data_IF_735783822472
#
_entry.id   IF_735783822472
#
_cell.length_a   1.000
_cell.length_b   1.000
_cell.length_c   1.000
_cell.angle_alpha   90.00
_cell.angle_beta   90.00
_cell.angle_gamma   90.00
#
_symmetry.space_group_name_H-M   'P 1'
#
loop_
_entity.id
_entity.type
_entity.pdbx_description
1 polymer ?
#
# COMPACT_ATOMS: atom_id res chain seq x y z
N UNK A 1 18.67 40.52 -11.61
CA UNK A 1 20.16 41.23 -12.20
C UNK A 1 19.81 42.21 -13.19
N UNK A 2 20.01 43.74 -12.77
CA UNK A 2 19.45 44.91 -13.70
C UNK A 2 20.96 45.49 -13.62
N UNK A 3 22.18 45.22 -13.96
CA UNK A 3 23.32 45.73 -14.62
C UNK A 3 23.47 45.78 -15.99
N UNK A 4 23.58 46.98 -17.01
CA UNK A 4 23.67 47.10 -18.13
C UNK A 4 25.51 47.06 -18.26
N UNK A 5 25.44 45.82 -19.32
CA UNK A 5 26.92 46.30 -19.56
C UNK A 5 27.35 47.65 -21.02
N UNK A 6 28.52 48.47 -19.87
CA UNK A 6 28.36 49.70 -21.07
C UNK A 6 29.71 49.57 -21.62
N UNK A 7 29.61 49.39 -22.92
CA UNK A 7 31.18 49.05 -23.60
C UNK A 7 31.25 50.48 -24.47
N UNK A 8 32.35 50.89 -24.27
CA UNK A 8 33.12 52.53 -24.77
C UNK A 8 33.97 51.90 -25.91
N UNK A 9 34.13 52.13 -27.12
CA UNK A 9 34.81 51.98 -28.02
C UNK A 9 35.39 53.19 -28.56
N UNK A 10 37.25 52.92 -28.84
CA UNK A 10 37.80 53.90 -29.56
C UNK A 10 38.63 53.20 -31.05
N UNK A 11 38.11 53.24 -32.24
CA UNK A 11 38.93 52.32 -32.81
C UNK A 11 40.56 52.39 -32.72
N UNK A 12 41.66 51.43 -32.96
CA UNK A 12 43.08 51.91 -33.21
C UNK A 12 43.34 52.46 -34.51
N UNK A 13 43.62 53.52 -33.94
CA UNK A 13 44.16 54.02 -35.35
C UNK A 13 45.42 54.00 -35.48
N UNK A 14 46.34 53.19 -36.48
CA UNK A 14 47.51 53.00 -36.51
C UNK A 14 47.93 53.94 -37.89
N UNK A 15 48.53 55.19 -37.02
CA UNK A 15 49.28 56.39 -37.87
C UNK A 15 50.45 55.69 -38.11
N UNK A 16 51.07 56.22 -39.29
CA UNK A 16 52.22 55.57 -40.24
C UNK A 16 52.89 56.61 -40.48
N UNK A 17 53.77 56.86 -41.11
CA UNK A 17 54.14 57.66 -41.86
C UNK A 17 54.62 56.75 -43.61
N UNK A 18 54.03 55.79 -43.91
CA UNK A 18 53.66 55.14 -45.09
C UNK A 18 53.98 55.93 -45.98
N UNK A 19 53.39 56.98 -46.78
CA UNK A 19 53.95 57.58 -48.30
C UNK A 19 55.36 57.57 -47.79
N UNK A 20 55.64 58.82 -46.63
CA UNK A 20 57.24 59.13 -46.58
C UNK A 20 58.28 58.08 -46.79
N UNK A 21 57.76 56.70 -45.93
CA UNK A 21 58.39 55.47 -46.16
C UNK A 21 58.48 55.01 -47.95
N UNK A 22 57.09 54.92 -47.82
CA UNK A 22 57.00 54.20 -49.19
C UNK A 22 58.35 55.29 -50.50
N UNK A 23 57.57 56.72 -50.14
CA UNK A 23 58.39 56.98 -51.22
C UNK A 23 60.18 56.95 -51.07
N UNK A 24 60.47 57.01 -50.29
CA UNK A 24 61.86 56.45 -49.49
C UNK A 24 62.61 54.99 -50.35
N UNK A 25 61.35 54.08 -50.04
CA UNK A 25 61.75 52.81 -50.39
C UNK A 25 61.72 52.90 -51.78
N UNK A 26 60.79 53.47 -52.95
CA UNK A 26 61.09 53.59 -54.29
C UNK A 26 62.50 54.02 -54.75
N UNK A 27 62.25 55.37 -54.25
CA UNK A 27 64.00 56.17 -54.61
C UNK A 27 65.07 55.09 -54.16
N UNK A 28 65.37 54.26 -53.16
CA UNK A 28 66.20 53.02 -53.08
C UNK A 28 66.56 52.41 -54.13
N UNK A 29 65.26 51.51 -54.30
CA UNK A 29 64.77 50.61 -54.93
C UNK A 29 65.27 50.70 -56.63
N UNK A 30 65.13 52.02 -57.28
CA UNK A 30 65.11 52.78 -58.34
C UNK A 30 66.45 52.74 -58.37
N UNK A 31 67.78 53.28 -57.25
CA UNK A 31 68.80 53.29 -57.24
C UNK A 31 69.54 51.92 -57.85
N UNK A 32 68.55 50.79 -57.91
CA UNK A 32 69.25 49.62 -57.90
C UNK A 32 68.68 48.83 -59.27
N UNK A 33 68.34 49.54 -60.57
CA UNK A 33 68.12 49.40 -61.60
C UNK A 33 69.36 48.85 -62.44
N UNK A 34 70.61 48.26 -61.83
CA UNK A 34 72.05 47.92 -62.42
C UNK A 34 71.86 46.73 -62.90
N UNK A 35 72.67 46.73 -64.23
CA UNK A 35 72.64 45.53 -64.87
C UNK A 35 74.08 44.68 -63.96
N UNK A 36 74.33 43.30 -63.57
CA UNK A 36 74.70 42.41 -62.76
C UNK A 36 75.81 41.98 -63.76
N UNK A 37 76.65 43.10 -63.20
CA UNK A 37 78.18 42.42 -63.86
C UNK A 37 79.50 41.97 -63.12
N UNK A 38 80.74 41.27 -63.98
CA UNK A 38 81.08 40.80 -62.65
C UNK A 38 82.02 41.65 -61.51
N UNK A 39 81.93 42.92 -61.39
CA UNK A 39 82.53 43.46 -60.89
C UNK A 39 81.62 43.93 -59.66
N UNK A 40 79.93 44.22 -60.43
CA UNK A 40 79.25 44.71 -59.23
C UNK A 40 78.49 43.65 -58.62
N UNK A 41 78.82 42.11 -58.77
CA UNK A 41 77.96 41.69 -58.23
C UNK A 41 78.15 40.81 -56.65
N UNK A 42 79.23 41.57 -56.27
CA UNK A 42 79.47 41.62 -54.65
C UNK A 42 78.59 42.75 -54.20
N UNK A 43 78.58 44.15 -54.48
CA UNK A 43 77.53 44.72 -54.31
C UNK A 43 76.18 44.51 -53.95
N UNK A 44 75.66 44.01 -55.60
CA UNK A 44 74.31 43.49 -55.63
C UNK A 44 73.73 42.78 -54.24
N UNK A 45 74.76 41.42 -53.60
CA UNK A 45 74.41 40.53 -52.99
C UNK A 45 74.40 41.10 -51.57
N UNK A 46 75.24 41.86 -51.15
CA UNK A 46 75.39 42.73 -49.89
C UNK A 46 74.11 43.64 -50.04
N UNK A 47 73.39 44.39 -50.87
CA UNK A 47 72.10 44.91 -50.88
C UNK A 47 70.78 44.07 -50.96
N UNK A 48 71.21 43.03 -51.49
CA UNK A 48 70.28 42.06 -51.61
C UNK A 48 69.77 41.32 -50.31
N UNK A 49 71.17 41.50 -49.54
CA UNK A 49 70.48 41.43 -47.65
C UNK A 49 70.37 41.98 -47.24
N UNK A 50 70.62 43.77 -47.14
CA UNK A 50 69.93 45.10 -46.53
C UNK A 50 68.30 44.91 -47.08
N UNK A 51 67.90 44.58 -48.33
CA UNK A 51 66.52 44.85 -48.86
C UNK A 51 66.10 43.58 -48.07
N UNK A 52 66.51 42.61 -47.90
CA UNK A 52 66.19 41.39 -47.00
C UNK A 52 66.05 41.82 -45.04
N UNK A 53 66.81 41.98 -44.57
CA UNK A 53 66.61 43.16 -43.48
C UNK A 53 65.68 43.90 -43.07
N UNK A 54 65.46 44.93 -43.88
CA UNK A 54 64.57 45.99 -44.32
C UNK A 54 63.12 45.21 -43.77
N UNK A 55 62.57 44.05 -45.14
CA UNK A 55 61.94 43.66 -45.18
C UNK A 55 61.27 42.90 -44.22
N UNK A 56 62.30 42.45 -43.23
CA UNK A 56 61.80 41.53 -42.07
C UNK A 56 61.81 42.79 -40.73
N UNK A 57 62.47 43.63 -40.86
CA UNK A 57 62.41 44.66 -39.44
C UNK A 57 60.81 45.72 -40.21
N UNK A 58 60.34 45.62 -41.31
CA UNK A 58 58.70 45.90 -41.39
C UNK A 58 57.90 44.82 -41.15
N UNK A 59 58.20 43.85 -41.50
CA UNK A 59 57.19 42.71 -41.57
C UNK A 59 57.08 42.38 -39.76
N UNK A 60 58.08 42.43 -38.81
CA UNK A 60 58.67 42.36 -37.58
C UNK A 60 57.56 43.77 -36.88
N UNK A 61 57.76 44.74 -37.45
CA UNK A 61 57.05 46.05 -36.58
C UNK A 61 55.48 45.54 -36.36
N UNK A 62 55.20 45.60 -38.08
CA UNK A 62 53.75 45.50 -38.17
C UNK A 62 53.21 44.03 -37.27
N UNK A 63 54.00 42.87 -37.24
CA UNK A 63 53.30 42.22 -36.51
C UNK A 63 53.20 42.25 -35.01
N UNK A 64 54.22 43.35 -34.30
CA UNK A 64 54.67 43.97 -33.17
C UNK A 64 53.27 44.73 -32.51
N UNK A 65 52.80 45.98 -33.43
CA UNK A 65 52.26 47.15 -33.35
C UNK A 65 50.95 46.45 -33.74
N UNK A 66 50.60 45.30 -34.91
CA UNK A 66 49.40 44.36 -34.58
C UNK A 66 48.94 43.97 -33.38
N UNK A 67 49.46 43.04 -32.80
CA UNK A 67 49.58 42.50 -31.72
C UNK A 67 49.21 43.45 -30.65
N UNK A 68 49.94 44.45 -30.13
CA UNK A 68 49.71 45.60 -29.19
C UNK A 68 47.95 46.13 -29.23
N UNK A 69 47.92 46.15 -30.95
CA UNK A 69 46.60 47.13 -30.79
C UNK A 69 45.19 45.84 -30.83
N UNK A 70 45.72 44.47 -30.83
CA UNK A 70 44.63 43.47 -30.62
C UNK A 70 44.88 43.09 -28.76
N UNK A 71 45.14 43.61 -28.53
CA UNK A 71 45.41 43.35 -26.41
C UNK A 71 44.44 43.66 -26.29
N UNK A 72 43.99 44.64 -25.98
CA UNK A 72 42.68 45.20 -25.26
C UNK A 72 41.31 44.58 -26.30
N UNK A 73 41.52 44.28 -26.92
CA UNK A 73 40.45 43.17 -27.92
C UNK A 73 40.19 41.87 -27.28
N UNK A 74 41.79 40.96 -26.94
CA UNK A 74 40.84 40.25 -26.72
C UNK A 74 41.51 39.86 -24.81
N UNK A 75 42.00 40.68 -24.31
CA UNK A 75 41.58 41.08 -22.92
C UNK A 75 40.24 41.39 -22.77
N UNK A 76 39.53 42.17 -23.63
CA UNK A 76 37.81 42.41 -23.14
C UNK A 76 36.92 41.23 -23.55
N UNK A 77 37.21 40.46 -24.59
CA UNK A 77 36.91 38.90 -25.07
C UNK A 77 36.97 37.97 -24.38
N UNK A 78 38.48 37.88 -23.24
CA UNK A 78 38.67 37.20 -21.67
C UNK A 78 37.95 37.34 -21.17
N UNK A 79 37.80 38.65 -20.63
CA UNK A 79 37.15 39.14 -19.17
C UNK A 79 35.48 39.03 -19.69
N UNK A 80 34.87 38.89 -20.97
CA UNK A 80 33.30 38.48 -21.19
C UNK A 80 33.29 37.32 -20.84
N UNK A 81 33.76 36.73 -21.63
CA UNK A 81 33.86 34.89 -21.74
C UNK A 81 34.29 34.64 -19.85
N UNK A 82 34.78 35.09 -19.36
CA UNK A 82 34.85 35.14 -17.59
C UNK A 82 33.77 35.08 -16.93
N UNK A 83 32.94 36.64 -17.39
CA UNK A 83 30.98 36.64 -17.17
C UNK A 83 30.40 35.88 -17.36
N UNK A 84 30.28 35.64 -19.16
CA UNK A 84 29.91 34.59 -19.42
C UNK A 84 29.50 33.12 -18.62
N UNK A 85 31.02 32.66 -18.32
CA UNK A 85 30.98 31.43 -17.41
C UNK A 85 30.67 31.44 -15.99
N UNK A 86 31.01 32.76 -15.62
CA UNK A 86 30.18 32.70 -14.24
C UNK A 86 28.47 32.89 -14.03
N UNK A 87 28.51 33.34 -15.08
CA UNK A 87 26.65 33.76 -15.26
C UNK A 87 26.21 31.30 -15.47
N UNK A 88 26.75 30.90 -16.28
CA UNK A 88 26.39 29.39 -16.89
C UNK A 88 26.88 28.61 -15.45
N UNK A 89 28.01 28.84 -14.56
CA UNK A 89 28.30 27.83 -12.90
C UNK A 89 27.61 28.58 -11.72
N UNK A 90 27.06 29.25 -12.18
CA UNK A 90 25.82 30.08 -11.53
C UNK A 90 24.84 29.36 -11.37
N UNK A 91 24.37 29.53 -12.56
CA UNK A 91 22.92 28.73 -13.83
C UNK A 91 22.64 26.94 -12.83
N UNK A 92 24.19 26.42 -13.38
CA UNK A 92 24.46 25.00 -13.23
C UNK A 92 24.44 24.29 -11.61
N UNK A 93 24.75 25.33 -10.74
CA UNK A 93 24.80 25.41 -9.38
C UNK A 93 23.15 25.17 -8.74
N UNK A 94 22.66 26.54 -9.17
CA UNK A 94 21.36 26.45 -8.84
C UNK A 94 20.38 25.20 -9.54
N UNK A 95 20.63 25.15 -11.00
CA UNK A 95 19.69 23.84 -11.28
C UNK A 95 20.01 22.13 -11.02
N UNK A 96 21.36 22.14 -10.01
CA UNK A 96 21.85 21.26 -9.53
C UNK A 96 21.03 21.04 -8.03
N UNK A 97 20.84 22.07 -6.94
CA UNK A 97 20.10 22.69 -5.87
C UNK A 97 18.98 22.15 -6.29
N UNK A 98 17.80 22.67 -7.01
CA UNK A 98 16.92 22.62 -7.78
C UNK A 98 16.54 20.51 -7.77
N UNK A 99 17.07 19.92 -8.70
CA UNK A 99 17.28 18.61 -8.68
C UNK A 99 17.24 17.95 -7.55
N UNK A 100 18.16 18.07 -6.67
CA UNK A 100 18.53 17.41 -5.11
C UNK A 100 17.11 17.75 -4.34
N UNK A 101 17.05 19.10 -4.22
CA UNK A 101 15.62 19.73 -3.60
C UNK A 101 14.62 18.56 -4.23
N UNK A 102 14.27 18.48 -5.51
CA UNK A 102 12.87 17.43 -5.76
C UNK A 102 13.14 16.35 -5.53
N UNK A 103 14.67 15.54 -5.67
CA UNK A 103 14.51 14.24 -5.78
C UNK A 103 14.31 13.80 -4.11
N UNK A 104 14.56 14.94 -3.11
CA UNK A 104 14.72 14.77 -1.65
C UNK A 104 12.94 14.75 -0.96
N UNK A 105 12.72 15.83 -1.89
CA UNK A 105 10.95 16.19 -1.45
C UNK A 105 10.01 15.23 -2.06
N UNK A 106 10.48 14.01 -2.89
CA UNK A 106 9.86 13.26 -3.86
C UNK A 106 10.02 12.12 -2.90
N UNK A 107 10.90 11.77 -2.48
CA UNK A 107 11.66 10.95 -1.38
C UNK A 107 10.90 10.86 0.00
N UNK A 108 10.54 12.10 0.66
CA UNK A 108 10.24 12.40 1.80
C UNK A 108 8.37 12.23 1.33
N UNK A 109 7.69 12.47 0.48
CA UNK A 109 6.42 12.25 0.51
C UNK A 109 6.23 11.00 0.03
N UNK A 110 7.11 10.06 -0.92
CA UNK A 110 7.07 8.61 -0.74
C UNK A 110 6.49 7.95 0.91
N UNK A 111 7.93 8.10 1.71
CA UNK A 111 7.94 7.90 3.10
C UNK A 111 6.53 7.88 3.54
N UNK A 112 6.18 9.30 3.85
CA UNK A 112 5.37 10.06 4.37
C UNK A 112 4.09 9.01 3.90
N UNK A 113 3.75 8.74 2.44
CA UNK A 113 2.60 8.05 2.10
C UNK A 113 2.42 6.61 2.69
N UNK A 114 3.50 5.73 2.75
CA UNK A 114 3.84 4.85 3.35
C UNK A 114 3.45 4.79 5.01
N UNK A 115 3.97 5.65 5.47
CA UNK A 115 3.51 5.95 6.71
C UNK A 115 2.11 5.68 6.93
N UNK A 116 1.39 6.76 6.06
CA UNK A 116 0.23 7.13 6.68
C UNK A 116 -0.85 6.35 6.11
N UNK A 117 -0.52 5.18 4.90
CA UNK A 117 -0.99 3.90 4.36
C UNK A 117 -1.20 2.75 5.56
N UNK A 118 0.01 2.68 6.47
CA UNK A 118 0.00 2.30 7.67
C UNK A 118 -0.83 2.22 8.61
N UNK A 119 -1.25 3.48 8.92
CA UNK A 119 -1.62 4.46 10.08
C UNK A 119 -3.29 3.75 9.86
N UNK A 120 -3.47 4.08 8.20
CA UNK A 120 -4.78 4.02 8.15
C UNK A 120 -5.05 2.45 8.21
N UNK A 121 -4.47 1.51 7.77
CA UNK A 121 -4.36 -0.17 7.77
C UNK A 121 -4.58 -0.71 9.58
N UNK A 122 -4.06 0.12 10.43
CA UNK A 122 -4.16 0.16 11.90
C UNK A 122 -5.32 0.42 12.21
N UNK A 123 -5.97 2.00 11.65
CA UNK A 123 -7.00 2.49 12.59
C UNK A 123 -7.86 2.21 12.09
N UNK A 124 -8.10 1.26 10.89
CA UNK A 124 -8.91 0.70 10.35
C UNK A 124 -9.50 -0.47 10.38
N UNK A 125 -8.37 -1.11 11.02
CA UNK A 125 -8.34 -2.96 11.90
C UNK A 125 -8.16 -3.93 10.68
N UNK A 126 -7.72 -3.57 9.24
CA UNK A 126 -6.95 -4.30 8.27
C UNK A 126 -6.46 -5.39 8.86
N UNK A 127 -6.80 -6.51 8.48
CA UNK A 127 -6.15 -7.57 8.37
C UNK A 127 -5.04 -8.09 7.76
N UNK A 128 -3.73 -8.39 7.46
CA UNK A 128 -2.28 -8.48 6.60
C UNK A 128 -3.17 -9.16 5.24
N UNK A 129 -3.71 -10.26 5.21
CA UNK A 129 -4.31 -10.76 3.96
C UNK A 129 -5.02 -9.64 2.96
N UNK A 130 -5.18 -9.16 3.69
CA UNK A 130 -6.35 -7.95 2.44
C UNK A 130 -5.41 -6.78 2.63
N UNK A 131 -4.02 -6.44 3.39
CA UNK A 131 -3.15 -5.26 2.96
C UNK A 131 -2.97 -4.99 1.14
N UNK A 132 -3.52 -4.86 0.24
CA UNK A 132 -3.40 -5.14 -1.05
C UNK A 132 -3.04 -3.29 -1.57
N UNK A 133 -3.46 -2.40 -0.87
CA UNK A 133 -3.31 -1.05 -1.34
C UNK A 133 -1.92 -0.35 -1.57
N UNK A 134 -1.83 -0.11 -3.01
CA UNK A 134 -0.42 0.44 -2.74
C UNK A 134 -0.16 2.20 -3.33
N UNK A 135 0.70 2.91 -2.50
CA UNK A 135 0.75 4.22 -3.02
C UNK A 135 2.12 4.22 -3.77
N UNK A 136 2.41 3.76 -4.72
CA UNK A 136 3.58 3.81 -5.66
C UNK A 136 2.79 4.85 -6.91
N UNK A 137 3.72 5.50 -7.17
CA UNK A 137 3.40 6.63 -8.10
C UNK A 137 2.38 8.24 -7.85
N UNK A 138 2.29 7.97 -6.71
CA UNK A 138 1.48 9.31 -5.67
C UNK A 138 2.69 10.24 -5.55
N UNK A 139 3.85 10.00 -5.09
CA UNK A 139 4.52 10.67 -4.87
C UNK A 139 4.62 11.95 -5.79
N UNK A 140 4.87 13.23 -5.72
CA UNK A 140 4.90 14.17 -6.37
C UNK A 140 5.38 15.90 -5.67
N UNK A 141 5.67 16.37 -6.18
CA UNK A 141 6.12 17.65 -5.27
C UNK A 141 4.88 18.56 -4.72
N UNK A 142 3.63 18.19 -4.92
CA UNK A 142 2.58 19.08 -4.68
C UNK A 142 1.83 18.06 -3.64
N UNK A 143 2.33 17.15 -3.28
CA UNK A 143 2.01 15.63 -2.48
C UNK A 143 1.86 16.17 -0.81
N UNK A 144 3.09 17.49 -0.65
CA UNK A 144 3.37 17.92 0.53
C UNK A 144 3.36 19.22 0.66
N UNK A 145 2.56 19.56 1.50
CA UNK A 145 2.28 20.81 2.20
C UNK A 145 3.36 21.66 2.25
N UNK A 146 3.70 22.67 2.63
CA UNK A 146 4.84 23.79 2.86
C UNK A 146 5.40 23.50 4.63
N UNK A 147 4.54 22.65 5.20
CA UNK A 147 4.66 22.45 6.27
C UNK A 147 5.09 20.90 6.41
N UNK A 148 5.40 20.72 4.97
CA UNK A 148 5.82 19.00 4.95
C UNK A 148 4.45 17.94 4.75
N UNK A 149 4.26 18.33 5.57
CA UNK A 149 2.19 17.26 5.99
C UNK A 149 1.90 17.29 4.81
N UNK A 150 1.27 15.94 4.81
CA UNK A 150 0.70 15.53 3.34
C UNK A 150 -0.77 16.44 2.66
N UNK A 151 -1.13 16.67 1.67
CA UNK A 151 -1.80 17.30 1.36
C UNK A 151 -3.21 16.44 1.58
N UNK A 152 -4.41 17.29 2.01
CA UNK A 152 -5.62 16.46 2.17
C UNK A 152 -6.41 15.88 0.93
N UNK A 153 -5.48 16.09 -0.35
CA UNK A 153 -5.93 15.26 -1.51
C UNK A 153 -5.57 13.73 -1.50
N UNK A 154 -3.99 14.03 -0.90
CA UNK A 154 -3.02 12.46 -1.00
C UNK A 154 -3.92 12.08 0.54
N UNK A 155 -4.12 12.52 1.27
CA UNK A 155 -4.83 11.70 2.19
C UNK A 155 -6.16 11.35 2.12
N UNK A 156 -6.67 11.72 1.32
CA UNK A 156 -8.06 11.31 1.05
C UNK A 156 -8.35 10.02 -0.28
N UNK A 157 -6.70 9.92 -0.89
CA UNK A 157 -6.64 9.22 -2.41
C UNK A 157 -6.00 7.67 -1.31
N UNK A 158 -5.34 7.80 -0.42
CA UNK A 158 -4.78 6.53 0.52
C UNK A 158 -5.76 6.03 1.40
N UNK A 159 -6.78 7.41 2.07
CA UNK A 159 -8.00 6.40 2.75
C UNK A 159 -8.66 5.71 1.79
N UNK A 160 -9.21 5.93 0.47
CA UNK A 160 -10.47 5.23 -0.25
C UNK A 160 -9.44 4.26 -0.95
N UNK A 161 -8.16 3.88 -1.08
CA UNK A 161 -7.98 2.96 -0.86
C UNK A 161 -7.71 1.90 -0.18
N UNK A 162 -7.46 2.02 1.11
CA UNK A 162 -7.41 1.45 2.05
C UNK A 162 -9.09 0.55 2.82
N UNK A 163 -9.88 1.79 2.41
CA UNK A 163 -11.27 1.59 2.50
C UNK A 163 -11.85 0.44 1.66
N UNK A 164 -11.28 0.13 0.66
CA UNK A 164 -11.23 -0.72 -0.62
C UNK A 164 -11.08 -2.23 0.10
N UNK A 165 -10.08 -1.92 0.65
CA UNK A 165 -9.47 -3.17 1.15
C UNK A 165 -10.36 -3.53 2.74
N UNK A 166 -10.51 -3.16 3.50
CA UNK A 166 -11.55 -2.79 4.51
C UNK A 166 -13.11 -3.35 4.06
N UNK A 167 -13.68 -2.81 3.21
CA UNK A 167 -14.96 -3.43 2.20
C UNK A 167 -14.93 -4.67 2.23
N UNK A 168 -13.71 -5.43 1.23
CA UNK A 168 -13.00 -6.90 0.82
C UNK A 168 -13.45 -7.12 2.07
N UNK A 169 -12.34 -6.75 3.29
CA UNK A 169 -12.62 -7.63 4.22
C UNK A 169 -13.96 -7.75 5.47
N UNK A 170 -15.02 -6.70 5.35
CA UNK A 170 -15.98 -6.75 5.77
C UNK A 170 -17.16 -7.75 5.14
N UNK A 171 -16.82 -7.71 3.64
CA UNK A 171 -17.09 -8.66 2.77
C UNK A 171 -17.39 -10.35 3.26
N UNK A 172 -16.09 -10.54 3.15
CA UNK A 172 -15.34 -12.16 3.51
C UNK A 172 -16.19 -12.49 4.94
N UNK A 173 -15.66 -11.28 6.19
CA UNK A 173 -16.41 -11.93 7.07
C UNK A 173 -17.84 -11.96 7.22
N UNK A 174 -18.17 -11.61 6.87
CA UNK A 174 -19.92 -11.34 6.15
C UNK A 174 -20.46 -12.97 5.98
N UNK A 175 -19.48 -13.17 4.26
CA UNK A 175 -19.77 -14.34 3.82
C UNK A 175 -19.32 -15.42 4.49
N UNK A 176 -18.40 -15.63 5.97
CA UNK A 176 -18.00 -16.61 6.45
C UNK A 176 -19.09 -16.87 7.79
N UNK A 177 -19.24 -15.70 7.99
CA UNK A 177 -20.71 -15.74 9.40
C UNK A 177 -21.70 -16.29 8.77
N UNK A 178 -22.57 -15.81 7.45
CA UNK A 178 -23.30 -16.34 6.68
C UNK A 178 -23.14 -17.89 6.14
N UNK A 179 -21.87 -18.45 5.80
CA UNK A 179 -21.42 -19.62 5.39
C UNK A 179 -22.22 -21.11 5.72
N UNK A 180 -22.11 -21.36 7.07
CA UNK A 180 -22.71 -22.31 8.11
C UNK A 180 -24.31 -22.09 8.03
N UNK A 181 -24.72 -21.11 8.30
CA UNK A 181 -26.25 -21.58 7.69
C UNK A 181 -26.85 -21.33 6.81
N UNK A 182 -25.94 -21.27 5.48
CA UNK A 182 -26.75 -21.46 4.43
C UNK A 182 -26.13 -23.42 4.09
N UNK A 183 -25.03 -23.57 4.71
CA UNK A 183 -25.07 -24.78 4.26
C UNK A 183 -26.46 -26.05 5.02
N UNK A 184 -26.21 -25.89 6.56
CA UNK A 184 -27.20 -26.23 7.25
C UNK A 184 -28.89 -26.44 7.17
N UNK A 185 -29.17 -24.71 5.82
CA UNK A 185 -30.39 -24.96 5.36
C UNK A 185 -30.72 -25.12 4.14
N UNK A 186 -29.58 -25.77 3.43
CA UNK A 186 -29.31 -26.47 2.61
C UNK A 186 -29.38 -28.15 2.81
N UNK A 187 -29.18 -28.50 4.17
CA UNK A 187 -29.25 -29.77 4.38
C UNK A 187 -28.56 -30.40 4.71
N UNK A 188 -27.08 -29.55 4.54
CA UNK A 188 -26.01 -30.70 4.90
C UNK A 188 -25.82 -30.62 6.70
N UNK A 189 -25.36 -32.29 6.65
CA UNK A 189 -25.00 -32.71 8.18
C UNK A 189 -23.55 -31.69 8.69
N UNK A 190 -22.53 -31.31 7.99
CA UNK A 190 -21.28 -31.23 7.83
C UNK A 190 -21.42 -29.97 7.37
N UNK A 191 -21.13 -28.50 7.72
CA UNK A 191 -21.14 -27.38 6.97
C UNK A 191 -19.76 -27.27 6.53
N UNK A 192 -19.49 -26.17 5.11
CA UNK A 192 -18.22 -26.24 4.57
C UNK A 192 -17.45 -24.80 5.65
N UNK A 193 -16.37 -25.53 5.99
CA UNK A 193 -15.48 -24.12 5.81
C UNK A 193 -14.54 -23.12 5.62
N UNK A 194 -13.85 -21.92 5.77
CA UNK A 194 -12.80 -21.22 5.17
C UNK A 194 -12.20 -22.26 4.45
N UNK A 195 -11.59 -23.13 4.55
CA UNK A 195 -10.83 -23.77 3.77
C UNK A 195 -11.45 -24.32 2.68
N UNK A 196 -12.74 -24.59 2.42
CA UNK A 196 -13.23 -25.11 0.94
C UNK A 196 -13.58 -24.12 0.26
N UNK A 197 -14.02 -22.73 1.21
CA UNK A 197 -14.29 -21.67 0.09
C UNK A 197 -12.96 -20.65 -0.63
N UNK A 198 -11.98 -20.74 0.19
CA UNK A 198 -11.12 -20.12 -0.26
C UNK A 198 -10.75 -19.48 -1.55
N UNK A 199 -10.81 -20.19 -2.03
CA UNK A 199 -10.67 -19.89 -3.70
C UNK A 199 -11.76 -18.84 -4.45
N UNK A 200 -12.66 -18.67 -3.21
CA UNK A 200 -13.77 -17.87 -4.39
C UNK A 200 -14.11 -16.88 -3.48
N UNK A 201 -13.53 -16.83 -2.38
CA UNK A 201 -13.66 -15.66 -0.83
C UNK A 201 -13.70 -13.79 -1.48
N UNK A 202 -13.12 -14.13 -2.71
CA UNK A 202 -12.79 -12.69 -3.23
C UNK A 202 -13.68 -12.74 -4.00
N UNK A 203 -14.35 -13.72 -4.87
CA UNK A 203 -14.61 -13.00 -6.36
C UNK A 203 -16.34 -12.12 -6.35
N UNK A 204 -16.61 -11.62 -7.65
CA UNK A 204 -18.06 -10.89 -6.89
C UNK A 204 -18.84 -11.27 -6.65
N UNK A 205 -20.24 -11.04 -6.06
CA UNK A 205 -21.22 -11.47 -5.41
C UNK A 205 -21.92 -12.34 -5.89
N UNK A 206 -22.24 -12.60 -7.53
CA UNK A 206 -22.73 -13.60 -8.05
C UNK A 206 -21.78 -14.63 -7.92
N UNK A 207 -20.86 -14.37 -8.88
CA UNK A 207 -19.57 -15.55 -9.10
C UNK A 207 -19.74 -16.18 -7.83
N UNK A 208 -19.47 -15.97 -6.71
CA UNK A 208 -19.36 -16.42 -5.29
C UNK A 208 -20.95 -17.18 -4.91
N UNK A 209 -21.33 -16.66 -5.41
CA UNK A 209 -22.91 -17.75 -4.65
C UNK A 209 -22.94 -18.12 -5.33
N UNK A 210 -22.87 -18.81 -6.56
CA UNK A 210 -23.14 -19.40 -7.94
C UNK A 210 -22.52 -20.72 -7.71
N UNK A 211 -20.92 -20.40 -7.43
CA UNK A 211 -19.91 -21.45 -6.91
C UNK A 211 -19.63 -21.84 -6.00
N UNK A 212 -20.61 -21.11 -4.53
CA UNK A 212 -20.72 -21.75 -3.39
C UNK A 212 -22.31 -22.92 -3.49
N UNK A 213 -23.22 -22.58 -4.30
CA UNK A 213 -24.38 -23.43 -4.80
C UNK A 213 -23.91 -24.91 -4.94
N UNK A 214 -22.84 -24.49 -6.15
CA UNK A 214 -22.11 -25.67 -6.81
C UNK A 214 -21.32 -26.78 -5.59
N UNK A 215 -21.12 -26.18 -4.86
CA UNK A 215 -20.12 -26.87 -3.71
C UNK A 215 -20.82 -27.32 -3.03
N UNK A 216 -21.86 -27.01 -2.58
CA UNK A 216 -23.01 -27.17 -1.89
C UNK A 216 -23.54 -28.61 -1.92
N UNK A 217 -24.12 -28.58 -3.59
CA UNK A 217 -24.85 -29.35 -4.46
C UNK A 217 -23.87 -30.82 -3.93
N UNK A 218 -22.54 -30.43 -4.87
CA UNK A 218 -21.58 -31.71 -4.75
C UNK A 218 -21.58 -32.12 -2.92
N UNK A 219 -21.35 -31.39 -2.37
CA UNK A 219 -21.30 -32.00 -0.87
C UNK A 219 -22.44 -32.99 -0.05
N UNK A 220 -23.35 -32.63 -0.78
CA UNK A 220 -24.85 -33.06 -0.36
C UNK A 220 -25.17 -34.76 -1.37
N UNK A 221 -24.64 -34.49 -2.64
CA UNK A 221 -24.46 -35.89 -3.24
C UNK A 221 -23.48 -36.37 -2.86
N UNK A 222 -22.53 -36.15 -2.21
CA UNK A 222 -21.43 -37.11 -1.37
C UNK A 222 -21.87 -37.79 0.24
N UNK A 223 -22.70 -36.77 0.72
CA UNK A 223 -23.56 -37.02 2.09
C UNK A 223 -24.83 -38.15 2.14
N UNK A 224 -25.55 -37.79 0.53
CA UNK A 224 -26.64 -39.39 0.01
C UNK A 224 -25.47 -39.77 0.12
N UNK A 225 -24.58 -40.54 -0.86
CA UNK A 225 -24.05 -41.25 -1.04
C UNK A 225 -23.55 -42.04 -0.23
N UNK A 226 -22.97 -41.94 0.89
CA UNK A 226 -21.98 -42.27 2.32
C UNK A 226 -23.40 -42.29 2.92
N UNK A 227 -24.60 -42.27 2.96
CA UNK A 227 -25.86 -42.84 3.30
C UNK A 227 -26.26 -44.00 2.60
N UNK A 228 -26.37 -44.03 2.29
CA UNK A 228 -26.91 -45.11 0.81
C UNK A 228 -25.75 -45.91 1.28
N UNK A 229 -24.55 -45.73 0.99
CA UNK A 229 -23.63 -46.79 1.59
C UNK A 229 -23.73 -47.45 3.17
N UNK A 230 -23.63 -46.57 3.85
CA UNK A 230 -23.99 -46.81 5.18
C UNK A 230 -25.22 -47.82 5.45
N UNK A 231 -26.15 -47.41 5.12
CA UNK A 231 -27.58 -48.43 5.00
C UNK A 231 -27.50 -49.17 4.25
N UNK A 232 -26.72 -49.59 3.17
CA UNK A 232 -26.72 -50.94 2.54
C UNK A 232 -26.03 -52.00 3.65
N UNK A 233 -24.63 -51.40 4.34
CA UNK A 233 -23.79 -52.26 4.79
C UNK A 233 -24.81 -52.84 6.19
N UNK A 234 -25.23 -51.70 7.23
CA UNK A 234 -25.72 -52.31 8.06
C UNK A 234 -26.93 -52.89 7.91
N UNK A 235 -27.61 -52.70 6.79
CA UNK A 235 -28.53 -54.04 6.33
C UNK A 235 -28.05 -55.26 6.22
N UNK A 236 -26.60 -54.99 5.09
CA UNK A 236 -25.80 -56.87 5.24
C UNK A 236 -25.67 -57.54 6.66
N UNK A 237 -25.12 -56.59 7.39
CA UNK A 237 -24.99 -57.00 9.29
C UNK A 237 -26.04 -57.37 10.08
N UNK A 238 -27.14 -56.39 10.02
CA UNK A 238 -28.34 -56.76 10.18
C UNK A 238 -28.75 -58.34 9.62
N UNK A 239 -28.96 -58.56 8.28
CA UNK A 239 -29.53 -60.05 8.30
C UNK A 239 -28.00 -60.87 8.34
N UNK A 240 -26.90 -60.28 8.38
CA UNK A 240 -26.00 -62.19 8.66
C UNK A 240 -26.35 -62.46 10.04
N UNK A 241 -26.41 -60.96 10.87
CA UNK A 241 -26.97 -61.27 12.49
C UNK A 241 -27.83 -62.06 12.76
N UNK A 242 -28.94 -61.91 12.18
CA UNK A 242 -30.26 -62.30 12.18
C UNK A 242 -30.16 -63.74 11.39
N UNK A 243 -29.50 -64.35 10.19
CA UNK A 243 -28.87 -65.55 9.86
C UNK A 243 -28.11 -66.25 11.12
N UNK A 244 -26.92 -65.85 11.73
CA UNK A 244 -26.17 -67.04 12.66
C UNK A 244 -27.28 -66.43 14.05
N UNK A 245 -27.96 -65.75 14.30
CA UNK A 245 -28.78 -66.27 15.65
C UNK A 245 -29.53 -67.20 15.12
N UNK A 246 -30.39 -67.74 14.16
CA UNK A 246 -30.62 -68.72 13.33
C UNK A 246 -29.89 -69.82 13.22
N UNK A 247 -28.98 -69.98 13.07
CA UNK A 247 -27.69 -70.92 13.02
C UNK A 247 -27.26 -71.84 14.58
N UNK A 248 -27.73 -70.94 15.67
CA UNK A 248 -27.31 -70.96 16.89
C UNK A 248 -28.19 -71.45 17.44
N UNK A 249 -29.21 -72.13 17.35
CA UNK A 249 -30.30 -72.88 17.58
C UNK A 249 -29.98 -74.30 17.73
N UNK A 250 -30.18 -74.77 19.06
CA UNK A 250 -30.25 -76.96 18.81
C UNK A 250 -31.30 -76.93 19.50
N UNK A 251 -32.01 -78.16 19.10
CA UNK A 251 -32.64 -78.84 19.71
C UNK A 251 -32.77 -78.68 21.01
N UNK A 252 -34.02 -78.52 21.98
CA UNK A 252 -34.20 -79.54 23.84
C UNK A 252 -35.72 -79.52 23.00
N UNK A 253 -36.17 -80.72 23.32
CA UNK A 253 -37.42 -81.18 22.93
C UNK A 253 -38.31 -81.44 24.68
N UNK A 254 -39.62 -81.12 24.24
CA UNK A 254 -40.71 -81.34 25.49
C UNK A 254 -40.98 -82.31 26.15
N UNK A 255 -41.35 -82.34 27.51
CA UNK A 255 -42.24 -83.36 28.02
C UNK A 255 -42.59 -83.43 29.17
N UNK A 256 -43.76 -83.63 29.76
CA UNK A 256 -45.05 -83.37 30.32
C UNK A 256 -44.72 -83.49 31.50
N UNK A 257 -46.09 -82.33 31.90
CA UNK A 257 -47.01 -82.71 33.29
C UNK A 257 -47.35 -83.83 34.48
N UNK A 258 -47.31 -83.78 35.39
CA UNK A 258 -48.26 -84.78 36.07
C UNK A 258 -48.76 -84.16 37.78
N UNK A 259 -50.22 -84.36 37.99
CA UNK A 259 -51.07 -84.15 38.89
C UNK A 259 -50.42 -84.11 40.19
N UNK A 260 -51.71 -82.69 40.96
CA UNK A 260 -52.09 -83.10 42.02
C UNK A 260 -51.78 -82.82 43.46
N UNK A 261 -51.88 -81.75 44.47
CA UNK A 261 -52.38 -81.96 45.73
C UNK A 261 -52.26 -80.86 46.83
N UNK A 262 -53.57 -80.43 47.28
CA UNK A 262 -53.68 -79.46 48.50
C UNK A 262 -52.97 -79.94 49.95
N UNK A 263 -53.06 -79.63 50.95
CA UNK A 263 -53.20 -77.89 51.61
C UNK A 263 -52.49 -77.51 52.72
N UNK A 264 -52.74 -76.26 52.97
CA UNK A 264 -53.12 -75.36 54.31
C UNK A 264 -51.72 -74.83 54.85
N UNK A 265 -51.30 -73.74 55.25
CA UNK A 265 -52.15 -72.91 56.22
C UNK A 265 -51.58 -71.89 56.27
N UNK A 266 -52.46 -70.75 56.93
CA UNK A 266 -52.20 -69.36 57.14
C UNK A 266 -51.65 -69.13 59.01
N UNK A 267 -50.82 -68.44 59.20
CA UNK A 267 -51.79 -66.73 59.23
C UNK A 267 -50.34 -65.63 59.21
N UNK A 268 -51.15 -64.73 59.23
CA UNK A 268 -50.63 -63.16 59.71
C UNK A 268 -50.59 -62.22 58.98
N UNK A 269 -50.75 -61.00 58.68
CA UNK A 269 -50.73 -59.52 57.87
C UNK A 269 -49.94 -59.15 59.07
N UNK A 270 -49.81 -57.35 59.12
CA UNK A 270 -49.66 -56.68 58.01
C UNK A 270 -48.68 -55.50 58.04
N UNK A 271 -49.03 -54.90 56.48
CA UNK A 271 -48.18 -54.17 56.31
C UNK A 271 -47.39 -52.88 57.30
N UNK A 272 -46.76 -51.47 55.74
CA UNK A 272 -46.55 -51.43 54.63
C UNK A 272 -44.62 -50.65 54.68
N UNK A 273 -44.63 -50.56 53.11
CA UNK A 273 -43.99 -49.15 53.15
C UNK A 273 -43.02 -49.31 52.18
N UNK A 274 -42.92 -48.31 50.50
CA UNK A 274 -41.79 -47.83 49.69
C UNK A 274 -41.25 -48.61 48.92
N UNK A 275 -41.52 -48.27 47.54
CA UNK A 275 -40.82 -49.10 46.51
C UNK A 275 -39.17 -47.99 46.17
N UNK A 276 -38.08 -48.96 46.56
CA UNK A 276 -37.05 -48.44 46.12
C UNK A 276 -36.90 -48.30 45.04
N UNK A 277 -36.49 -47.25 43.99
CA UNK A 277 -36.05 -47.35 42.87
C UNK A 277 -35.01 -47.30 42.26
N UNK A 278 -34.85 -48.46 41.65
CA UNK A 278 -32.62 -49.10 41.22
C UNK A 278 -32.95 -47.63 40.12
N UNK A 279 -31.49 -47.44 40.00
CA UNK A 279 -31.07 -46.07 39.25
C UNK A 279 -31.21 -46.09 37.50
N UNK A 280 -32.05 -45.11 37.13
CA UNK A 280 -31.88 -44.44 36.00
C UNK A 280 -30.56 -44.07 35.45
N UNK A 281 -30.13 -44.69 33.95
CA UNK A 281 -28.89 -44.02 33.68
C UNK A 281 -28.79 -42.44 33.88
N UNK A 282 -27.82 -41.73 33.67
CA UNK A 282 -27.44 -40.16 34.10
C UNK A 282 -28.07 -39.77 32.40
N UNK A 283 -28.81 -39.01 32.70
CA UNK A 283 -29.29 -37.79 31.68
C UNK A 283 -27.92 -36.88 31.46
N UNK A 284 -27.52 -36.47 30.65
CA UNK A 284 -26.31 -35.81 29.64
C UNK A 284 -27.17 -34.54 30.39
N UNK A 285 -26.59 -33.46 31.51
CA UNK A 285 -27.04 -32.27 31.88
C UNK A 285 -26.50 -31.39 30.39
N UNK A 286 -27.47 -30.86 29.54
CA UNK A 286 -26.98 -29.50 28.97
C UNK A 286 -26.77 -28.27 29.74
N UNK A 287 -25.63 -28.43 30.27
CA UNK A 287 -25.80 -27.45 31.21
C UNK A 287 -25.54 -25.68 30.10
N UNK A 288 -26.45 -25.20 29.93
CA UNK A 288 -26.65 -23.41 29.66
C UNK A 288 -26.42 -22.96 31.30
N UNK A 289 -25.71 -22.12 31.21
CA UNK A 289 -25.45 -21.36 32.29
C UNK A 289 -26.09 -19.62 31.99
N UNK A 290 -26.63 -18.90 32.76
CA UNK A 290 -27.07 -17.73 32.77
C UNK A 290 -26.07 -16.52 33.14
N UNK A 291 -25.61 -16.58 31.99
CA UNK A 291 -24.57 -15.36 31.91
C UNK A 291 -25.13 -13.80 32.13
N UNK A 292 -24.42 -12.94 33.11
CA UNK A 292 -25.07 -12.02 33.12
C UNK A 292 -24.13 -11.30 32.78
N UNK A 293 -24.09 -10.22 31.45
CA UNK A 293 -22.74 -9.16 31.38
C UNK A 293 -23.23 -7.74 31.42
N UNK A 294 -22.43 -7.36 31.79
CA UNK A 294 -22.90 -5.58 32.23
C UNK A 294 -22.03 -4.99 30.99
N UNK A 295 -22.31 -3.43 30.23
CA UNK A 295 -21.65 -2.97 29.40
C UNK A 295 -21.90 -2.15 30.14
N UNK A 296 -20.95 -0.66 29.90
CA UNK A 296 -20.91 0.83 30.50
C UNK A 296 -20.39 1.20 28.69
N UNK A 297 -20.96 2.51 28.79
CA UNK A 297 -21.33 3.44 27.48
C UNK A 297 -21.16 5.22 28.01
N UNK A 298 -20.12 5.53 27.51
CA UNK A 298 -19.78 7.29 27.77
C UNK A 298 -20.50 7.39 26.34
N UNK A 299 -21.66 8.79 26.73
CA UNK A 299 -22.35 8.91 26.18
C UNK A 299 -22.35 10.58 26.11
N UNK A 300 -22.26 11.44 25.22
CA UNK A 300 -22.25 12.81 25.28
C UNK A 300 -23.76 13.63 25.46
N UNK A 301 -24.13 13.85 26.76
CA UNK A 301 -25.57 14.37 26.68
C UNK A 301 -26.02 15.87 26.61
N UNK A 302 -26.82 16.41 26.35
CA UNK A 302 -27.32 17.66 27.02
C UNK A 302 -27.45 18.03 27.79
N UNK A 303 -27.06 18.83 29.52
CA UNK A 303 -27.13 18.77 30.53
C UNK A 303 -29.46 19.19 30.72
N UNK A 304 -29.64 19.05 30.13
CA UNK A 304 -30.86 19.46 29.52
C UNK A 304 -31.72 18.50 29.81
N UNK A 305 -31.51 16.98 28.68
CA UNK A 305 -32.29 15.49 28.98
C UNK A 305 -32.44 14.83 30.41
N UNK A 306 -33.42 14.03 30.72
CA UNK A 306 -33.36 13.49 31.92
C UNK A 306 -33.21 12.10 31.38
N UNK A 307 -32.67 11.86 32.50
CA UNK A 307 -32.39 10.16 32.67
C UNK A 307 -33.53 9.34 32.06
N UNK A 308 -33.98 9.20 32.24
CA UNK A 308 -35.12 8.72 32.03
C UNK A 308 -35.88 8.62 30.20
N UNK A 309 -35.37 9.67 29.38
CA UNK A 309 -35.21 9.88 28.21
C UNK A 309 -34.08 9.30 27.42
N UNK A 310 -32.66 9.32 28.33
CA UNK A 310 -31.83 8.73 27.51
C UNK A 310 -31.76 6.91 27.85
N UNK A 311 -32.98 6.52 28.81
CA UNK A 311 -32.95 5.19 28.73
C UNK A 311 -34.21 4.61 27.72
N UNK A 312 -34.70 5.68 27.91
CA UNK A 312 -35.71 5.47 26.79
C UNK A 312 -35.33 4.97 25.02
N UNK A 313 -34.43 6.10 24.49
CA UNK A 313 -33.47 6.23 23.74
C UNK A 313 -32.70 5.11 23.20
N UNK A 314 -31.83 4.54 24.37
CA UNK A 314 -30.49 3.28 24.68
C UNK A 314 -31.68 2.46 24.46
N UNK A 315 -32.55 2.14 25.45
CA UNK A 315 -33.74 0.95 24.84
C UNK A 315 -34.54 0.68 23.79
N UNK A 316 -34.42 1.82 22.48
CA UNK A 316 -35.10 2.22 21.55
C UNK A 316 -34.06 1.74 20.28
N UNK A 317 -32.83 1.86 20.83
CA UNK A 317 -31.50 1.53 19.60
C UNK A 317 -30.87 0.02 19.66
N UNK A 318 -31.53 -0.41 20.97
CA UNK A 318 -30.71 -1.48 21.55
C UNK A 318 -31.83 -2.44 20.95
N UNK A 319 -32.91 -2.21 20.64
CA UNK A 319 -34.37 -2.90 20.36
C UNK A 319 -34.14 -2.53 19.20
N UNK A 320 -33.79 -1.84 17.79
CA UNK A 320 -33.78 -1.80 16.64
C UNK A 320 -32.71 -2.55 16.57
N UNK A 321 -31.65 -2.74 17.25
CA UNK A 321 -30.47 -3.84 16.93
C UNK A 321 -30.98 -4.93 16.77
N UNK A 322 -31.85 -5.38 17.55
CA UNK A 322 -32.20 -6.60 17.93
C UNK A 322 -32.28 -7.58 18.85
N UNK A 323 -31.59 -6.65 19.89
CA UNK A 323 -31.83 -7.05 21.71
C UNK A 323 -32.19 -6.42 22.36
N UNK A 324 -34.05 -6.99 22.24
CA UNK A 324 -34.98 -6.42 23.03
C UNK A 324 -35.16 -7.52 23.95
N UNK A 325 -35.39 -9.35 24.14
CA UNK A 325 -35.77 -9.79 25.20
C UNK A 325 -34.52 -10.14 26.06
N UNK A 326 -33.27 -9.94 25.67
CA UNK A 326 -32.16 -9.59 26.82
C UNK A 326 -31.54 -8.57 28.02
N UNK A 327 -32.51 -7.64 27.74
CA UNK A 327 -32.07 -6.27 28.45
C UNK A 327 -33.25 -6.46 29.68
N UNK A 328 -32.80 -6.65 30.69
CA UNK A 328 -33.24 -6.90 32.14
C UNK A 328 -32.91 -5.37 32.81
N UNK A 329 -32.02 -4.63 32.78
CA UNK A 329 -32.04 -3.62 33.50
C UNK A 329 -31.25 -2.44 32.96
N UNK A 330 -31.66 -0.83 33.11
CA UNK A 330 -30.35 -0.34 32.48
C UNK A 330 -30.36 1.30 33.31
N UNK A 331 -29.32 1.11 33.66
CA UNK A 331 -29.11 2.19 35.10
C UNK A 331 -28.31 3.33 34.17
N UNK A 332 -28.58 4.68 34.46
CA UNK A 332 -28.18 6.07 33.89
C UNK A 332 -27.62 6.51 34.95
N UNK A 333 -25.77 6.62 34.94
CA UNK A 333 -25.36 7.14 36.22
C UNK A 333 -24.71 8.61 35.84
N UNK A 334 -24.81 9.37 36.70
CA UNK A 334 -24.50 10.84 35.96
C UNK A 334 -23.09 10.97 36.98
N UNK A 335 -21.98 11.91 36.93
CA UNK A 335 -20.88 12.12 37.72
C UNK A 335 -21.51 13.10 38.47
N UNK A 336 -21.48 12.84 39.45
CA UNK A 336 -21.76 13.67 40.74
C UNK A 336 -20.94 15.03 40.62
N UNK A 337 -22.19 16.22 40.17
CA UNK A 337 -21.67 17.13 39.97
C UNK A 337 -20.43 18.17 40.83
N UNK A 338 -19.46 18.38 40.37
CA UNK A 338 -18.78 18.68 41.15
C UNK A 338 -18.96 20.00 42.16
N UNK A 339 -19.31 19.57 43.14
CA UNK A 339 -19.45 20.48 44.35
C UNK A 339 -18.80 21.59 43.91
N UNK A 340 -19.79 23.26 43.87
CA UNK A 340 -18.32 24.47 43.47
C UNK A 340 -17.12 24.40 44.56
N UNK A 341 -16.54 25.31 44.09
CA UNK A 341 -15.85 26.41 44.26
C UNK A 341 -14.78 26.56 43.13
#
# INVERSE_FOLDING_TARGET
MNQELIVKTQPPVLDTNYEALRAHLVQEVERYDIVVTSDTVKDAKKLATELNATKKQLDDRRKQEVAKASEPIKAFDAQLKELVKLCEDGRQKILGQVKTFEEETLHEAQQRLEEYLQECYEDLGVREEYRTASVEGMAKLTTLTKTGKLTAAACSEVSAKVNECRMLQQQTDLRLSQLENECYRAGLHSPLTREHVEGILFTDESQYHDSLQSMIIRELDRQAETERRAREKAEREHAQAAAEVQRQEPAAQPDPEDTEAAPADYPSTPEPMAPTQAPQPAASASGKIPVRVYCTLDIEVSPRVNDAAIEAELRRLLSAAGIRESITDITVQRPAAAAGF
#
